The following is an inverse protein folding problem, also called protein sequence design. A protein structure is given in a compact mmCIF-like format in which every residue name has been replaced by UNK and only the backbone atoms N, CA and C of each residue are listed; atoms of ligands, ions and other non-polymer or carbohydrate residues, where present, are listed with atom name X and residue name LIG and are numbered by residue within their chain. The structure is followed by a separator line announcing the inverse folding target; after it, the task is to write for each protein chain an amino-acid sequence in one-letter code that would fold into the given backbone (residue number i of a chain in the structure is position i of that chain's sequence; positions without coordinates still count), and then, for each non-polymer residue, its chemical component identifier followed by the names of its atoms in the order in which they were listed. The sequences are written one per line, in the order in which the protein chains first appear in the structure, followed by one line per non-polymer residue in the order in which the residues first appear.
data_IF_961854489148
#
_entry.id   IF_961854489148
#
_cell.length_a   1.000
_cell.length_b   1.000
_cell.length_c   1.000
_cell.angle_alpha   90.00
_cell.angle_beta   90.00
_cell.angle_gamma   90.00
#
_symmetry.space_group_name_H-M   'P 1'
#
loop_
_entity.id
_entity.type
_entity.pdbx_description
1 polymer ?
#
# COMPACT_ATOMS: atom_id res chain seq x y z
N UNK A 1 -8.82 -11.68 -18.75
CA UNK A 1 -7.58 -11.90 -19.05
C UNK A 1 -7.55 -12.26 -17.53
N UNK A 2 -6.58 -13.64 -17.28
CA UNK A 2 -6.59 -14.04 -16.15
C UNK A 2 -5.88 -13.45 -15.01
N UNK A 3 -6.00 -13.34 -13.64
CA UNK A 3 -5.60 -12.81 -12.36
C UNK A 3 -3.82 -13.08 -12.30
N UNK A 4 -3.44 -14.48 -12.39
CA UNK A 4 -2.46 -14.82 -12.80
C UNK A 4 -1.27 -14.05 -13.66
N UNK A 5 -2.02 -13.55 -14.81
CA UNK A 5 -1.04 -13.28 -16.12
C UNK A 5 -1.07 -11.34 -15.64
N UNK A 6 -2.19 -10.99 -14.75
CA UNK A 6 -1.69 -9.52 -14.34
C UNK A 6 -0.64 -9.52 -12.85
N UNK A 7 -0.73 -10.22 -12.15
CA UNK A 7 0.39 -10.07 -11.78
C UNK A 7 1.56 -10.69 -12.33
N UNK A 8 1.84 -11.98 -12.73
CA UNK A 8 3.19 -11.84 -13.59
C UNK A 8 3.73 -10.52 -13.73
N UNK A 9 2.23 -9.70 -14.79
CA UNK A 9 3.30 -8.88 -15.86
C UNK A 9 3.44 -7.67 -14.38
N UNK A 10 2.89 -7.49 -13.51
CA UNK A 10 2.99 -6.32 -12.84
C UNK A 10 4.42 -6.48 -11.78
N UNK A 11 4.71 -8.33 -11.52
CA UNK A 11 5.69 -8.81 -10.53
C UNK A 11 7.12 -8.53 -11.81
N UNK A 12 7.35 -8.63 -13.06
CA UNK A 12 8.38 -8.76 -14.00
C UNK A 12 8.59 -6.96 -13.87
N UNK A 13 7.39 -6.40 -14.80
CA UNK A 13 8.02 -5.28 -15.02
C UNK A 13 8.38 -3.80 -13.90
N UNK A 14 7.82 -3.88 -12.90
CA UNK A 14 7.91 -3.45 -12.21
C UNK A 14 9.01 -3.94 -10.91
N UNK A 15 9.72 -4.80 -11.24
CA UNK A 15 11.15 -5.63 -10.94
C UNK A 15 12.41 -4.98 -11.77
N UNK A 16 11.98 -4.99 -13.19
CA UNK A 16 13.05 -4.30 -14.14
C UNK A 16 13.05 -3.14 -13.84
N UNK A 17 11.55 -2.35 -14.04
CA UNK A 17 12.17 -0.86 -13.86
C UNK A 17 12.72 -0.31 -12.60
N UNK A 18 12.94 -1.38 -11.15
CA UNK A 18 13.59 -1.07 -10.45
C UNK A 18 15.17 -1.51 -10.36
N UNK A 19 15.08 -2.36 -11.33
CA UNK A 19 16.59 -2.89 -11.37
C UNK A 19 17.54 -2.31 -12.57
N UNK A 20 16.28 -1.48 -13.76
CA UNK A 20 17.11 -0.40 -14.44
C UNK A 20 17.39 1.00 -13.54
N UNK A 21 16.19 1.39 -12.68
CA UNK A 21 16.42 2.38 -11.77
C UNK A 21 17.98 2.54 -11.07
N UNK A 22 17.66 1.01 -10.40
CA UNK A 22 19.20 0.57 -9.40
C UNK A 22 20.25 0.59 -10.24
N UNK A 23 20.42 0.40 -11.27
CA UNK A 23 21.81 0.10 -12.50
C UNK A 23 22.03 1.89 -12.65
N UNK A 24 21.72 2.64 -12.17
CA UNK A 24 22.33 4.36 -12.50
C UNK A 24 23.54 4.39 -11.51
N UNK A 25 24.54 4.98 -12.09
CA UNK A 25 26.56 5.22 -11.50
C UNK A 25 26.14 6.02 -10.16
N UNK A 26 25.27 6.75 -9.38
CA UNK A 26 24.92 7.41 -8.63
C UNK A 26 24.05 6.88 -8.02
N UNK A 27 23.56 5.92 -7.82
CA UNK A 27 22.40 5.29 -7.34
C UNK A 27 22.19 4.95 -5.75
N UNK A 28 21.96 5.79 -4.84
CA UNK A 28 21.65 5.09 -3.49
C UNK A 28 21.07 3.58 -3.39
N UNK A 29 20.81 3.44 -4.37
CA UNK A 29 19.08 2.19 -4.23
C UNK A 29 20.29 0.66 -4.50
N UNK A 30 22.07 0.95 -4.69
CA UNK A 30 22.19 -0.62 -4.74
C UNK A 30 22.27 -2.04 -3.99
N UNK A 31 21.08 -1.47 -3.07
CA UNK A 31 20.51 -3.06 -2.50
C UNK A 31 19.37 -3.32 -3.17
N UNK A 32 18.54 -2.46 -3.80
CA UNK A 32 17.53 -2.81 -4.58
C UNK A 32 18.01 -3.69 -5.59
N UNK A 33 18.62 -3.64 -6.06
CA UNK A 33 19.14 -4.98 -7.66
C UNK A 33 19.35 -6.06 -6.88
N UNK A 34 19.57 -6.68 -6.13
CA UNK A 34 19.78 -8.55 -5.48
C UNK A 34 17.71 -7.92 -5.00
N UNK A 35 17.16 -7.06 -4.17
CA UNK A 35 15.83 -7.65 -4.45
C UNK A 35 15.03 -8.20 -5.36
N UNK A 36 15.34 -6.75 -6.51
CA UNK A 36 14.63 -7.12 -7.92
C UNK A 36 15.35 -8.14 -8.42
N UNK A 37 16.64 -8.57 -8.81
CA UNK A 37 16.54 -9.83 -9.13
C UNK A 37 16.29 -11.43 -8.66
N UNK A 38 16.26 -10.91 -6.96
CA UNK A 38 15.65 -11.96 -6.23
C UNK A 38 14.16 -12.45 -6.53
N UNK A 39 13.21 -11.66 -7.13
CA UNK A 39 12.08 -11.51 -7.17
C UNK A 39 11.98 -11.54 -8.57
N UNK A 40 12.34 -11.74 -9.58
CA UNK A 40 13.01 -12.31 -11.06
C UNK A 40 13.11 -13.40 -11.47
N UNK A 41 14.04 -14.03 -10.36
CA UNK A 41 14.26 -15.66 -10.28
C UNK A 41 13.36 -16.14 -9.83
N UNK A 42 12.31 -15.44 -8.17
CA UNK A 42 11.48 -16.24 -8.24
C UNK A 42 10.66 -16.63 -8.80
N UNK A 43 10.44 -15.90 -10.14
CA UNK A 43 8.92 -15.35 -10.86
C UNK A 43 9.38 -16.19 -11.93
N UNK A 44 11.04 -16.41 -12.99
CA UNK A 44 10.96 -17.09 -13.45
C UNK A 44 11.11 -19.10 -13.05
N UNK A 45 11.14 -19.56 -11.82
CA UNK A 45 11.55 -20.75 -11.42
C UNK A 45 10.36 -20.45 -11.42
N UNK A 46 9.20 -19.91 -10.79
CA UNK A 46 7.46 -20.19 -10.48
C UNK A 46 6.87 -20.30 -11.96
N UNK A 47 7.59 -19.87 -12.93
CA UNK A 47 6.97 -20.00 -14.15
C UNK A 47 7.27 -21.19 -15.24
N UNK A 48 8.64 -21.75 -14.59
CA UNK A 48 9.24 -22.97 -15.55
C UNK A 48 8.32 -24.15 -14.18
N UNK A 49 8.06 -23.87 -13.41
CA UNK A 49 7.63 -25.35 -12.90
C UNK A 49 6.62 -25.21 -12.39
N UNK A 50 5.55 -23.97 -12.53
CA UNK A 50 3.94 -23.90 -12.02
C UNK A 50 3.45 -22.55 -13.21
N UNK A 51 3.51 -22.73 -14.23
CA UNK A 51 2.97 -21.95 -15.52
C UNK A 51 1.67 -21.17 -14.37
N UNK A 52 0.64 -22.20 -14.27
CA UNK A 52 -0.62 -21.28 -13.45
C UNK A 52 -0.62 -20.92 -12.33
N UNK A 53 0.43 -20.56 -11.25
CA UNK A 53 0.52 -20.07 -10.19
C UNK A 53 1.97 -19.00 -10.22
N UNK A 54 3.08 -18.98 -11.70
CA UNK A 54 3.67 -18.08 -11.71
C UNK A 54 3.68 -16.10 -11.14
N UNK A 55 2.47 -16.33 -11.51
CA UNK A 55 2.16 -14.87 -11.67
C UNK A 55 1.74 -14.99 -9.77
N UNK A 56 0.82 -15.53 -9.15
CA UNK A 56 0.59 -15.41 -7.55
C UNK A 56 2.03 -15.68 -6.97
N UNK A 57 2.73 -16.26 -7.31
CA UNK A 57 3.77 -16.14 -6.54
C UNK A 57 4.77 -15.12 -6.56
N UNK A 58 4.95 -14.81 -7.84
CA UNK A 58 5.99 -13.48 -8.23
C UNK A 58 5.32 -12.36 -7.81
N UNK A 59 3.83 -11.81 -8.09
CA UNK A 59 3.46 -10.87 -7.11
C UNK A 59 3.25 -11.02 -5.98
N UNK A 60 3.36 -11.82 -5.08
CA UNK A 60 3.57 -11.90 -3.77
C UNK A 60 4.54 -11.77 -3.59
N UNK A 61 5.55 -12.50 -3.71
CA UNK A 61 7.14 -12.34 -3.77
C UNK A 61 7.71 -10.71 -3.51
N UNK A 62 6.82 -10.07 -4.40
CA UNK A 62 7.17 -8.73 -4.81
C UNK A 62 6.36 -7.73 -4.05
N UNK A 63 4.89 -7.92 -3.80
CA UNK A 63 4.30 -7.43 -2.64
C UNK A 63 4.87 -6.92 -1.67
N UNK A 64 5.48 -8.64 -1.14
CA UNK A 64 5.56 -8.82 0.37
C UNK A 64 7.46 -7.84 0.78
N UNK A 65 7.97 -8.05 -0.41
CA UNK A 65 9.14 -7.03 -0.76
C UNK A 65 8.70 -5.10 -0.48
N UNK A 66 7.89 -4.78 -1.25
CA UNK A 66 7.56 -3.55 -1.18
C UNK A 66 6.77 -3.13 -0.04
N UNK A 67 5.87 -4.04 1.04
CA UNK A 67 4.69 -4.16 2.14
C UNK A 67 5.41 -4.16 3.11
N UNK A 68 6.02 -5.23 3.24
CA UNK A 68 6.82 -5.70 4.65
C UNK A 68 7.59 -4.98 5.37
N UNK A 69 8.56 -3.84 4.13
CA UNK A 69 9.38 -2.89 5.43
C UNK A 69 8.39 -2.11 5.70
N UNK A 70 7.98 -1.26 4.85
CA UNK A 70 6.64 -0.15 5.69
C UNK A 70 6.01 -0.54 6.67
N UNK A 71 5.85 -1.82 6.93
CA UNK A 71 4.90 -1.94 8.20
C UNK A 71 6.15 -2.50 9.24
N UNK A 72 7.54 -3.03 8.64
CA UNK A 72 8.38 -3.31 9.68
C UNK A 72 8.61 -1.95 10.74
N UNK A 73 9.42 -0.58 9.14
CA UNK A 73 9.77 0.46 9.79
C UNK A 73 9.02 1.09 10.83
N UNK A 74 7.96 1.56 10.49
CA UNK A 74 6.72 1.81 11.67
C UNK A 74 6.62 1.14 12.59
N UNK A 75 6.58 -0.21 12.60
CA UNK A 75 7.13 -1.15 14.19
C UNK A 75 7.79 -1.10 14.50
N UNK A 76 8.93 -0.69 13.70
CA UNK A 76 10.52 0.04 14.65
C UNK A 76 10.65 1.33 14.92
N UNK A 77 9.54 2.35 14.41
CA UNK A 77 9.80 3.83 14.98
C UNK A 77 8.72 3.75 16.39
N UNK A 78 7.88 2.78 16.48
CA UNK A 78 6.77 2.51 17.38
C UNK A 78 7.90 1.88 18.95
N UNK A 79 8.45 0.84 18.48
CA UNK A 79 9.55 0.39 19.82
C UNK A 79 10.57 1.73 19.73
N UNK A 80 11.03 2.13 19.25
CA UNK A 80 11.77 3.14 19.30
C UNK A 80 11.27 4.58 19.94
N UNK A 81 10.00 4.73 19.99
CA UNK A 81 9.32 5.54 20.87
C UNK A 81 9.17 5.17 22.34
N UNK A 82 8.78 3.69 22.27
CA UNK A 82 8.58 2.99 24.01
C UNK A 82 9.93 2.54 24.24
N UNK A 83 11.16 3.59 24.41
CA UNK A 83 12.38 3.18 24.64
C UNK A 83 13.30 1.83 24.42
N UNK A 84 12.18 0.70 23.87
CA UNK A 84 12.55 -0.40 23.60
C UNK A 84 13.89 0.06 22.30
N UNK A 85 14.93 0.09 21.99
CA UNK A 85 15.79 0.25 21.21
C UNK A 85 16.48 -1.08 21.00
N UNK A 86 16.43 -1.91 21.84
CA UNK A 86 16.94 -3.13 21.44
C UNK A 86 16.18 -4.23 20.42
N UNK A 87 14.92 -4.16 21.07
CA UNK A 87 14.00 -4.81 19.87
C UNK A 87 13.58 -3.80 18.31
N UNK A 88 13.83 -2.80 19.07
CA UNK A 88 13.50 -1.80 17.73
C UNK A 88 15.01 -2.16 16.82
N UNK A 89 15.85 -1.84 17.34
CA UNK A 89 17.06 -2.27 16.51
C UNK A 89 17.27 -3.45 15.59
N UNK A 90 17.03 -4.91 16.49
CA UNK A 90 16.69 -6.28 16.11
C UNK A 90 15.89 -6.26 15.02
N UNK A 91 14.36 -5.79 14.50
CA UNK A 91 13.58 -5.30 13.50
C UNK A 91 14.16 -4.83 12.40
N UNK A 92 14.60 -3.63 13.21
CA UNK A 92 15.50 -2.92 11.87
C UNK A 92 16.86 -3.54 11.25
N UNK A 93 17.56 -4.34 11.83
CA UNK A 93 18.87 -4.82 11.29
C UNK A 93 17.70 -6.24 10.47
N UNK A 94 16.65 -6.65 10.43
CA UNK A 94 16.35 -7.84 10.33
C UNK A 94 15.20 -7.19 8.65
N UNK A 95 14.89 -5.79 8.80
CA UNK A 95 14.18 -5.43 7.63
C UNK A 95 15.33 -4.64 6.40
N UNK A 96 16.96 -4.49 6.76
CA UNK A 96 18.06 -4.31 5.70
C UNK A 96 18.05 -5.42 4.98
N UNK A 97 17.41 -7.02 5.47
CA UNK A 97 17.61 -7.53 4.70
C UNK A 97 16.38 -7.44 3.43
N UNK A 98 15.28 -6.87 3.91
CA UNK A 98 13.86 -7.02 2.74
C UNK A 98 14.28 -6.00 1.91
N UNK A 99 14.91 -4.60 2.77
CA UNK A 99 14.90 -3.17 2.19
C UNK A 99 16.21 -2.67 2.23
N UNK A 100 16.94 -2.79 1.57
CA UNK A 100 18.63 -2.57 1.79
C UNK A 100 18.82 -0.92 1.07
N UNK A 101 17.80 0.05 1.89
CA UNK A 101 17.91 1.34 1.65
C UNK A 101 19.03 2.17 2.68
N UNK A 102 19.66 3.18 2.69
CA UNK A 102 20.12 3.64 2.98
C UNK A 102 19.83 4.34 4.65
N UNK A 103 18.62 4.56 4.67
CA UNK A 103 17.77 5.00 5.45
C UNK A 103 17.20 4.35 6.40
N UNK A 104 17.28 3.27 6.01
CA UNK A 104 17.13 1.65 7.33
C UNK A 104 18.44 1.81 7.68
N UNK A 105 19.54 1.97 7.07
CA UNK A 105 21.28 1.70 8.07
C UNK A 105 21.32 2.58 9.01
N UNK A 106 20.89 4.04 8.55
CA UNK A 106 21.22 5.42 9.31
C UNK A 106 20.28 4.76 10.30
N UNK A 107 18.93 5.04 10.35
CA UNK A 107 18.11 4.59 11.62
C UNK A 107 18.30 3.31 12.70
N UNK A 108 18.94 2.01 11.97
CA UNK A 108 19.31 1.07 12.89
C UNK A 108 20.84 1.70 13.34
N UNK A 109 21.75 2.50 12.84
CA UNK A 109 22.66 2.92 13.36
C UNK A 109 22.71 3.85 14.72
N UNK A 110 21.91 4.66 14.28
CA UNK A 110 21.27 5.55 15.27
C UNK A 110 20.58 4.87 16.81
N UNK A 111 19.67 3.65 16.29
CA UNK A 111 19.37 2.65 17.43
C UNK A 111 20.06 2.37 18.44
N UNK A 112 21.53 1.81 17.65
CA UNK A 112 22.79 1.36 18.24
C UNK A 112 23.31 2.37 19.37
N UNK A 113 23.66 3.46 18.61
CA UNK A 113 24.01 4.82 19.67
C UNK A 113 22.60 4.98 20.86
N UNK A 114 21.06 4.92 20.61
CA UNK A 114 20.74 4.98 21.93
C UNK A 114 20.26 3.88 22.57
N UNK A 115 20.47 3.10 22.27
CA UNK A 115 20.52 1.54 23.13
C UNK A 115 22.10 1.37 23.84
N UNK A 116 23.42 2.17 23.35
CA UNK A 116 24.65 2.00 24.23
C UNK A 116 24.38 3.56 25.14
N UNK A 117 23.66 4.52 24.46
CA UNK A 117 23.58 5.51 25.73
C UNK A 117 22.45 5.11 26.82
N UNK A 118 21.23 4.34 26.61
CA UNK A 118 20.47 4.05 27.80
C UNK A 118 21.22 3.15 28.56
N UNK A 119 21.83 2.08 27.73
CA UNK A 119 22.76 1.24 28.74
C UNK A 119 23.93 2.46 29.55
N UNK A 120 24.78 3.00 29.26
CA UNK A 120 25.56 4.02 30.04
C UNK A 120 24.82 5.20 30.82
N UNK A 121 23.85 5.72 30.38
CA UNK A 121 22.89 6.60 31.59
C UNK A 121 22.06 5.53 32.84
N UNK A 122 22.22 4.15 32.75
CA UNK A 122 22.03 3.52 33.97
C UNK A 122 22.59 2.80 34.89
N UNK A 123 24.10 3.27 34.38
CA UNK A 123 25.64 3.28 35.31
C UNK A 123 25.59 4.47 36.14
N UNK A 124 25.14 5.50 35.94
CA UNK A 124 25.12 7.21 36.61
C UNK A 124 23.79 7.30 37.40
N UNK A 125 23.64 7.25 38.49
CA UNK A 125 22.20 7.81 39.11
C UNK A 125 21.63 8.69 38.59
N UNK A 126 20.71 8.71 37.89
CA UNK A 126 20.29 10.05 37.03
C UNK A 126 19.17 11.20 38.05
N UNK A 127 20.01 12.10 37.63
CA UNK A 127 19.18 13.34 38.21
C UNK A 127 17.80 13.47 37.83
N UNK A 128 16.42 13.35 38.13
CA UNK A 128 15.48 13.54 37.25
C UNK A 128 14.87 14.80 36.67
N UNK A 129 15.24 14.45 35.41
CA UNK A 129 14.99 15.48 34.19
C UNK A 129 13.79 15.10 34.57
N UNK A 130 12.70 15.79 34.62
CA UNK A 130 11.26 15.98 34.33
C UNK A 130 10.80 15.69 32.56
N UNK A 131 11.16 14.91 32.29
CA UNK A 131 10.64 14.57 30.76
C UNK A 131 9.29 14.44 30.63
N UNK A 132 9.01 15.48 30.13
CA UNK A 132 6.95 15.82 30.11
C UNK A 132 7.20 14.54 28.85
N UNK A 133 5.76 13.39 29.59
CA UNK A 133 5.28 12.37 28.83
C UNK A 133 5.17 11.87 27.72
N UNK A 134 5.84 11.67 26.83
CA UNK A 134 5.45 11.49 25.23
C UNK A 134 4.38 10.54 25.52
N UNK A 135 3.02 10.64 25.22
CA UNK A 135 2.06 9.55 25.14
C UNK A 135 2.48 8.46 24.31
N UNK A 136 2.21 7.33 24.48
CA UNK A 136 1.70 6.22 24.03
C UNK A 136 0.98 6.56 22.70
N UNK A 137 1.71 6.77 21.36
CA UNK A 137 0.78 7.10 20.79
C UNK A 137 0.69 4.93 19.72
N UNK A 138 0.11 4.04 20.32
CA UNK A 138 -0.34 2.78 20.48
C UNK A 138 -2.01 2.77 20.34
N UNK A 139 -3.13 3.42 20.42
CA UNK A 139 -4.63 3.74 19.71
C UNK A 139 -5.21 4.48 19.50
N UNK A 140 -4.49 5.05 18.34
CA UNK A 140 -4.73 6.98 17.51
C UNK A 140 -5.16 6.29 16.01
N UNK A 141 -4.22 5.14 15.35
CA UNK A 141 -4.08 5.20 14.26
C UNK A 141 -5.64 5.77 13.06
N UNK A 142 -5.87 4.26 13.43
CA UNK A 142 -7.96 4.63 12.73
C UNK A 142 -8.52 5.93 13.25
N UNK A 143 -8.45 5.92 15.00
CA UNK A 143 -8.75 7.19 15.67
C UNK A 143 -8.55 8.25 14.73
N UNK A 144 -7.24 8.62 14.38
CA UNK A 144 -7.28 9.47 13.28
C UNK A 144 -7.36 9.97 11.63
N UNK A 145 -7.68 8.70 11.64
CA UNK A 145 -8.41 8.22 10.04
C UNK A 145 -9.41 8.14 9.98
N UNK A 146 -10.94 8.73 10.37
CA UNK A 146 -12.10 8.20 10.07
C UNK A 146 -12.47 7.91 9.10
N UNK A 147 -12.23 8.81 7.88
CA UNK A 147 -12.86 8.23 6.70
C UNK A 147 -11.82 6.63 5.60
N UNK A 148 -10.66 6.68 6.43
CA UNK A 148 -9.77 5.32 6.07
C UNK A 148 -10.75 3.83 6.70
N UNK A 149 -11.39 4.26 8.19
CA UNK A 149 -11.98 2.94 9.34
C UNK A 149 -13.25 2.88 8.57
N UNK A 150 -13.75 4.20 7.66
CA UNK A 150 -15.20 3.95 7.53
C UNK A 150 -15.44 2.85 5.76
N UNK A 151 -14.42 3.56 5.35
CA UNK A 151 -14.42 2.52 3.79
C UNK A 151 -13.66 1.73 4.03
N UNK A 152 -13.45 0.66 4.94
CA UNK A 152 -12.92 -0.41 4.97
C UNK A 152 -13.83 -0.67 5.94
N UNK A 153 -15.02 -0.23 7.04
CA UNK A 153 -15.97 -1.24 7.16
C UNK A 153 -16.73 -1.37 6.00
N UNK A 154 -17.65 -0.23 5.26
CA UNK A 154 -17.80 -0.36 3.92
C UNK A 154 -17.71 -1.64 3.39
N UNK A 155 -16.33 -1.10 2.55
CA UNK A 155 -16.04 -3.02 1.99
C UNK A 155 -15.83 -3.76 2.42
N UNK A 156 -16.21 -3.92 3.85
CA UNK A 156 -16.08 -5.80 4.14
C UNK A 156 -17.77 -5.86 4.36
N UNK A 157 -18.39 -4.67 4.77
CA UNK A 157 -19.96 -4.94 4.60
C UNK A 157 -20.49 -5.40 3.15
N UNK A 158 -20.29 -4.70 1.89
CA UNK A 158 -20.60 -5.05 0.70
C UNK A 158 -20.42 -6.51 0.29
N UNK A 159 -18.91 -6.60 1.09
CA UNK A 159 -18.24 -8.09 0.57
C UNK A 159 -19.42 -9.32 1.40
N UNK A 160 -19.62 -8.96 2.68
CA UNK A 160 -20.78 -9.90 3.06
C UNK A 160 -21.92 -9.95 2.49
N UNK A 161 -22.34 -9.04 2.17
CA UNK A 161 -23.53 -8.86 1.10
C UNK A 161 -23.22 -9.24 0.18
N UNK A 162 -22.40 -9.53 -0.44
CA UNK A 162 -21.98 -10.27 -1.79
C UNK A 162 -21.98 -11.71 -1.85
N UNK A 163 -21.57 -11.89 -0.48
CA UNK A 163 -21.65 -13.43 -0.07
C UNK A 163 -22.86 -13.93 0.06
N UNK A 164 -23.74 -13.22 0.44
CA UNK A 164 -25.20 -13.51 1.05
C UNK A 164 -25.79 -14.08 -0.45
N UNK A 165 -25.67 -13.09 -1.59
CA UNK A 165 -26.36 -13.00 -2.61
C UNK A 165 -25.81 -14.25 -3.83
N UNK A 166 -24.43 -14.20 -3.63
CA UNK A 166 -24.06 -15.86 -4.32
C UNK A 166 -22.72 -15.81 -4.15
N UNK A 167 -22.00 -16.15 -5.38
CA UNK A 167 -20.73 -16.64 -5.30
C UNK A 167 -20.11 -15.40 -5.35
N UNK A 168 -19.07 -14.71 -4.75
CA UNK A 168 -18.09 -13.78 -4.84
C UNK A 168 -17.37 -13.73 -5.86
N UNK A 169 -16.93 -14.59 -6.74
CA UNK A 169 -16.52 -14.70 -7.97
C UNK A 169 -16.91 -14.94 -9.11
N UNK A 170 -18.06 -14.85 -9.11
CA UNK A 170 -19.37 -15.00 -10.07
C UNK A 170 -19.49 -13.82 -10.77
N UNK A 171 -19.36 -13.57 -12.02
CA UNK A 171 -19.50 -12.19 -12.63
C UNK A 171 -21.23 -12.06 -12.84
N UNK A 172 -21.71 -13.13 -12.94
CA UNK A 172 -23.57 -12.83 -13.00
C UNK A 172 -24.19 -11.90 -11.47
N UNK A 173 -23.08 -12.73 -10.72
CA UNK A 173 -23.88 -12.20 -9.32
C UNK A 173 -23.31 -10.92 -9.33
N UNK A 174 -21.83 -10.28 -9.48
CA UNK A 174 -21.46 -8.84 -9.59
C UNK A 174 -22.08 -8.21 -10.34
N UNK A 175 -22.90 -8.84 -11.66
CA UNK A 175 -23.23 -8.11 -12.32
C UNK A 175 -25.02 -7.32 -11.77
N UNK A 176 -25.86 -8.19 -11.15
CA UNK A 176 -27.16 -7.88 -10.82
C UNK A 176 -26.78 -7.27 -9.63
N UNK A 177 -25.96 -7.22 -8.87
CA UNK A 177 -25.37 -6.36 -7.33
C UNK A 177 -24.96 -5.19 -8.04
N UNK A 178 -24.63 -4.89 -9.00
CA UNK A 178 -24.05 -3.06 -9.49
C UNK A 178 -22.84 -3.85 -10.21
N UNK A 179 -22.03 -3.90 -10.45
CA UNK A 179 -20.81 -4.45 -11.04
C UNK A 179 -21.05 -3.33 -12.44
N UNK A 180 -19.90 -2.40 -12.76
CA UNK A 180 -20.11 -1.43 -13.58
C UNK A 180 -19.38 -2.67 -15.09
N UNK A 181 -20.69 -2.50 -16.73
CA UNK A 181 -20.55 -2.97 -17.99
C UNK A 181 -20.86 -2.15 -18.57
N UNK A 182 -20.54 -1.63 -19.69
CA UNK A 182 -20.59 -1.11 -20.69
C UNK A 182 -22.22 -0.97 -21.35
N UNK A 183 -22.66 -2.02 -21.81
CA UNK A 183 -24.18 -2.32 -22.03
C UNK A 183 -25.19 -1.78 -21.08
N UNK A 184 -25.11 -1.94 -19.64
CA UNK A 184 -25.63 -1.17 -18.55
C UNK A 184 -25.90 0.44 -18.07
N UNK A 185 -24.29 0.97 -18.32
CA UNK A 185 -24.27 1.92 -18.15
C UNK A 185 -24.95 2.61 -19.60
N UNK A 186 -24.20 2.51 -20.49
CA UNK A 186 -24.30 3.57 -21.69
C UNK A 186 -25.83 2.95 -22.32
N UNK A 187 -26.30 2.14 -22.69
CA UNK A 187 -27.70 1.45 -22.74
C UNK A 187 -28.44 1.38 -22.10
N UNK A 188 -28.59 1.22 -20.78
CA UNK A 188 -29.71 1.28 -19.57
C UNK A 188 -29.28 2.33 -18.65
N UNK A 189 -28.34 3.09 -18.85
CA UNK A 189 -28.21 4.13 -18.17
C UNK A 189 -28.33 4.22 -16.69
N UNK A 190 -27.73 3.01 -16.04
CA UNK A 190 -27.46 2.53 -14.99
C UNK A 190 -26.36 3.25 -13.96
N UNK A 191 -26.45 4.18 -14.18
CA UNK A 191 -25.22 5.30 -13.55
C UNK A 191 -24.34 5.34 -12.36
N UNK A 192 -25.59 4.40 -11.49
CA UNK A 192 -25.54 4.53 -10.22
C UNK A 192 -24.42 3.12 -10.18
N UNK A 193 -24.36 2.21 -10.81
CA UNK A 193 -22.92 1.20 -11.33
C UNK A 193 -21.89 1.79 -10.44
N UNK A 194 -21.44 3.17 -11.22
CA UNK A 194 -20.55 3.91 -10.89
C UNK A 194 -20.30 3.77 -9.58
N UNK A 195 -21.14 4.35 -8.34
CA UNK A 195 -20.78 3.79 -7.20
C UNK A 195 -20.70 2.24 -6.49
N UNK A 196 -21.44 1.96 -6.77
CA UNK A 196 -21.74 0.71 -6.28
C UNK A 196 -20.54 -0.19 -6.74
N UNK A 197 -20.16 -0.17 -7.74
CA UNK A 197 -18.62 -0.84 -7.89
C UNK A 197 -17.60 -1.04 -7.45
N UNK A 198 -17.69 0.64 -6.81
CA UNK A 198 -16.34 0.83 -5.61
C UNK A 198 -16.64 -0.29 -4.87
N UNK A 199 -17.36 -0.88 -4.57
CA UNK A 199 -17.32 -1.73 -2.66
C UNK A 199 -17.54 -3.02 -3.23
N UNK A 200 -17.81 -3.64 -4.81
CA UNK A 200 -17.98 -4.79 -4.95
C UNK A 200 -16.48 -5.35 -5.38
N UNK A 201 -16.57 -6.94 -4.83
CA UNK A 201 -14.97 -7.28 -4.78
C UNK A 201 -15.04 -9.03 -5.53
N UNK A 202 -14.48 -9.24 -6.89
CA UNK A 202 -14.08 -10.38 -7.05
C UNK A 202 -13.51 -11.62 -6.24
N UNK A 203 -13.69 -12.11 -5.06
CA UNK A 203 -13.16 -12.84 -3.96
C UNK A 203 -12.56 -12.16 -2.97
N UNK A 204 -12.47 -13.29 -2.51
CA UNK A 204 -11.60 -12.40 -0.72
C UNK A 204 -10.09 -12.25 -0.93
N UNK A 205 -9.24 -12.77 -1.86
CA UNK A 205 -8.14 -12.19 -1.87
C UNK A 205 -8.13 -10.88 -2.53
N UNK A 206 -9.06 -10.27 -3.71
CA UNK A 206 -9.19 -9.26 -3.98
C UNK A 206 -10.09 -8.39 -3.14
N UNK A 207 -10.69 -8.41 -2.45
CA UNK A 207 -10.84 -7.65 -1.31
C UNK A 207 -9.40 -7.39 -0.24
N UNK A 208 -9.08 -8.49 0.48
CA UNK A 208 -8.21 -8.38 0.78
C UNK A 208 -6.42 -7.33 0.59
N UNK A 209 -6.32 -7.70 -1.26
CA UNK A 209 -5.10 -6.49 -1.02
C UNK A 209 -5.96 -5.39 -1.38
N UNK A 210 -7.61 -4.51 -1.52
CA UNK A 210 -7.52 -3.39 -1.69
C UNK A 210 -7.74 -2.88 -0.55
N UNK A 211 -8.30 -3.56 1.03
CA UNK A 211 -8.55 -3.37 2.83
C UNK A 211 -6.65 -3.04 2.75
N UNK A 212 -5.71 -3.76 2.45
CA UNK A 212 -4.57 -4.09 2.63
C UNK A 212 -4.16 -2.44 2.18
N UNK A 213 -4.16 -2.28 0.73
CA UNK A 213 -3.43 -1.46 0.19
C UNK A 213 -3.89 0.08 1.15
N UNK A 214 -5.21 0.17 0.93
CA UNK A 214 -6.31 0.90 1.61
C UNK A 214 -5.52 1.38 3.13
N UNK A 215 -5.52 0.57 3.99
CA UNK A 215 -5.24 0.43 5.53
C UNK A 215 -3.45 1.55 4.92
N UNK A 216 -2.83 0.84 4.46
CA UNK A 216 -1.06 0.93 4.86
C UNK A 216 -1.20 2.57 3.88
N UNK A 217 -2.28 2.99 3.25
CA UNK A 217 -1.56 4.16 2.15
C UNK A 217 -2.62 5.40 2.47
N UNK A 218 -3.90 4.91 3.06
CA UNK A 218 -4.67 5.97 3.39
C UNK A 218 -4.41 6.68 4.80
N UNK A 219 -4.41 6.22 6.12
CA UNK A 219 -4.55 7.04 7.28
C UNK A 219 -3.10 7.75 7.28
N UNK A 220 -2.39 7.98 6.76
CA UNK A 220 -1.05 8.74 6.86
C UNK A 220 -1.57 10.41 5.87
N UNK A 221 -1.93 9.46 4.62
CA UNK A 221 -3.00 11.05 3.66
C UNK A 221 -3.93 11.59 4.24
N UNK A 222 -4.72 10.85 4.32
CA UNK A 222 -6.00 11.48 5.41
C UNK A 222 -5.46 12.62 6.61
N UNK A 223 -4.75 12.10 6.75
CA UNK A 223 -4.00 13.36 8.30
C UNK A 223 -3.23 14.18 7.35
N UNK A 224 -2.56 13.96 6.42
CA UNK A 224 -2.08 15.10 5.53
C UNK A 224 -2.47 16.12 4.55
N UNK A 225 -3.84 15.80 4.63
CA UNK A 225 -4.41 16.27 3.88
C UNK A 225 -6.28 16.36 4.17
N UNK A 226 -6.91 15.96 5.35
CA UNK A 226 -7.99 16.11 5.87
C UNK A 226 -8.73 15.36 5.44
N UNK A 227 -10.06 14.83 6.15
CA UNK A 227 -10.61 13.63 6.28
C UNK A 227 -11.63 13.89 4.76
N UNK A 228 -12.42 15.54 4.60
CA UNK A 228 -13.12 15.66 3.57
C UNK A 228 -12.14 15.38 1.87
N UNK A 229 -11.02 15.94 2.08
CA UNK A 229 -10.50 15.88 0.80
C UNK A 229 -9.95 14.39 0.50
N UNK A 230 -10.04 13.59 1.74
CA UNK A 230 -9.53 12.13 0.88
C UNK A 230 -10.64 11.69 0.73
N UNK A 231 -11.30 12.11 1.48
CA UNK A 231 -13.20 11.07 0.95
C UNK A 231 -12.96 11.80 -0.35
N UNK A 232 -12.95 12.88 -0.97
CA UNK A 232 -13.40 13.66 -2.26
C UNK A 232 -12.46 12.49 -2.93
N UNK A 233 -11.11 12.72 -2.44
CA UNK A 233 -10.20 12.28 -3.82
C UNK A 233 -10.37 10.76 -4.34
N UNK A 234 -10.77 9.77 -3.12
CA UNK A 234 -11.17 8.65 -3.08
C UNK A 234 -12.64 8.18 -3.72
N UNK A 235 -13.17 8.83 -4.12
CA UNK A 235 -14.74 8.90 -4.53
C UNK A 235 -14.50 9.10 -6.35
N UNK A 236 -13.89 10.56 -6.09
CA UNK A 236 -13.59 10.84 -6.83
C UNK A 236 -12.65 10.27 -8.53
N UNK A 237 -11.67 10.01 -7.96
CA UNK A 237 -10.69 8.88 -8.52
C UNK A 237 -11.26 7.43 -8.65
N UNK A 238 -12.52 7.04 -8.15
CA UNK A 238 -12.87 5.68 -7.93
C UNK A 238 -13.47 5.60 -9.46
N UNK A 239 -14.72 7.06 -9.24
CA UNK A 239 -15.60 7.20 -10.65
C UNK A 239 -14.96 7.56 -11.90
N UNK A 240 -13.40 8.41 -11.97
CA UNK A 240 -12.92 8.95 -12.92
C UNK A 240 -12.65 7.57 -13.31
N UNK A 241 -11.71 6.85 -12.64
CA UNK A 241 -11.15 4.98 -13.11
C UNK A 241 -12.55 4.99 -13.63
N UNK A 242 -13.83 4.31 -13.18
CA UNK A 242 -14.58 3.89 -13.93
C UNK A 242 -15.13 4.44 -15.05
N UNK A 243 -15.40 5.52 -15.45
CA UNK A 243 -15.75 6.33 -16.78
C UNK A 243 -14.51 6.30 -17.70
N UNK A 244 -13.51 6.51 -17.37
CA UNK A 244 -12.28 6.06 -18.13
C UNK A 244 -11.89 4.77 -18.73
N UNK A 245 -12.91 3.87 -18.02
CA UNK A 245 -12.32 2.68 -18.55
C UNK A 245 -13.58 2.44 -19.91
N UNK A 246 -14.80 2.73 -18.83
CA UNK A 246 -16.33 3.13 -19.87
C UNK A 246 -15.91 3.51 -21.23
N UNK A 247 -15.32 4.57 -20.99
CA UNK A 247 -15.21 5.73 -22.21
C UNK A 247 -13.93 5.35 -23.44
N UNK A 248 -13.05 4.39 -22.82
CA UNK A 248 -11.51 3.50 -23.29
C UNK A 248 -12.66 2.45 -24.27
N UNK A 249 -13.16 1.92 -23.60
CA UNK A 249 -14.20 1.05 -24.06
C UNK A 249 -14.87 0.90 -25.35
N UNK A 250 -15.90 2.29 -25.33
CA UNK A 250 -16.64 2.92 -26.44
C UNK A 250 -15.77 3.65 -27.53
N UNK A 251 -14.26 3.83 -27.61
CA UNK A 251 -13.83 4.20 -28.94
C UNK A 251 -12.89 2.78 -29.03
N UNK A 252 -13.41 1.90 -28.61
CA UNK A 252 -12.21 0.51 -29.00
C UNK A 252 -10.90 0.10 -28.71
N UNK A 253 -10.79 1.14 -27.79
CA UNK A 253 -9.18 1.68 -27.08
C UNK A 253 -9.00 0.10 -26.00
N UNK A 254 -9.81 -0.30 -25.63
CA UNK A 254 -9.70 -1.64 -24.35
C UNK A 254 -10.76 -2.50 -24.70
N UNK A 255 -11.22 -3.64 -24.46
CA UNK A 255 -11.95 -4.46 -24.51
C UNK A 255 -12.90 -4.40 -23.47
N UNK A 256 -14.06 -4.73 -23.52
CA UNK A 256 -15.64 -4.52 -22.53
C UNK A 256 -14.88 -5.57 -21.50
N UNK A 257 -14.88 -5.16 -20.23
CA UNK A 257 -14.74 -5.89 -18.54
C UNK A 257 -15.87 -5.81 -17.82
N UNK A 258 -16.08 -6.53 -17.19
CA UNK A 258 -17.27 -5.72 -16.10
C UNK A 258 -15.92 -5.15 -14.80
N UNK A 259 -16.42 -4.10 -14.04
CA UNK A 259 -15.66 -3.70 -13.39
C UNK A 259 -15.90 -3.80 -11.57
N UNK A 260 -15.29 -3.61 -10.90
CA UNK A 260 -15.57 -3.81 -9.73
C UNK A 260 -14.28 -3.39 -8.53
N UNK A 261 -14.40 -3.21 -7.63
CA UNK A 261 -13.21 -2.81 -6.94
C UNK A 261 -12.94 -1.75 -6.13
N UNK A 262 -12.55 -1.43 -5.07
CA UNK A 262 -12.03 -0.46 -4.45
C UNK A 262 -10.42 0.31 -5.51
N UNK A 263 -9.80 -0.34 -6.58
CA UNK A 263 -8.50 -0.23 -6.91
C UNK A 263 -8.25 1.12 -7.48
N UNK A 264 -9.38 1.81 -8.13
CA UNK A 264 -9.57 2.96 -8.79
C UNK A 264 -9.29 3.95 -8.15
N UNK A 265 -9.95 3.83 -6.74
CA UNK A 265 -10.12 4.95 -6.05
C UNK A 265 -8.48 4.88 -5.08
N UNK A 266 -7.65 3.78 -4.80
CA UNK A 266 -6.27 3.45 -4.34
C UNK A 266 -5.33 3.89 -5.32
N UNK A 267 -5.47 4.02 -6.79
CA UNK A 267 -4.43 4.33 -7.63
C UNK A 267 -4.74 6.28 -7.65
N UNK A 268 -6.01 6.53 -7.30
CA UNK A 268 -6.20 7.83 -6.99
C UNK A 268 -5.39 8.20 -5.66
N UNK A 269 -5.45 7.36 -4.52
CA UNK A 269 -4.62 7.83 -3.22
C UNK A 269 -2.98 7.08 -3.85
N UNK A 270 -2.69 7.07 -4.70
CA UNK A 270 -1.46 6.81 -4.94
C UNK A 270 -0.82 8.35 -5.84
N UNK A 271 -1.47 8.44 -6.25
CA UNK A 271 -1.56 9.83 -7.28
C UNK A 271 -1.50 11.43 -6.25
N UNK A 272 -2.41 11.07 -5.30
CA UNK A 272 -2.58 12.10 -4.49
C UNK A 272 -1.02 11.91 -3.60
N UNK A 273 -0.60 11.10 -3.44
CA UNK A 273 0.36 10.77 -2.48
C UNK A 273 2.17 11.38 -3.59
N UNK A 274 1.77 11.51 -4.74
CA UNK A 274 2.75 11.41 -5.76
C UNK A 274 2.60 13.14 -5.93
N UNK A 275 1.58 13.72 -5.79
CA UNK A 275 1.03 14.96 -5.86
C UNK A 275 1.47 15.72 -4.82
N UNK A 276 1.12 15.09 -3.59
CA UNK A 276 1.63 15.93 -2.34
C UNK A 276 3.62 15.52 -2.15
N UNK A 277 4.02 14.57 -2.55
CA UNK A 277 5.44 14.77 -2.36
C UNK A 277 5.98 15.76 -3.49
N UNK A 278 5.60 15.83 -4.34
CA UNK A 278 5.70 16.56 -5.44
C UNK A 278 5.77 18.24 -4.76
N UNK A 279 4.71 18.37 -4.61
CA UNK A 279 4.34 20.07 -3.68
C UNK A 279 5.25 20.42 -2.91
N UNK A 280 5.77 19.37 -2.01
CA UNK A 280 6.76 19.20 -0.97
C UNK A 280 8.19 19.09 -1.21
N UNK A 281 8.89 18.79 -2.48
CA UNK A 281 9.92 18.41 -2.63
C UNK A 281 11.20 19.39 -2.50
N UNK A 282 10.44 20.64 -2.21
CA UNK A 282 11.56 22.03 -1.76
C UNK A 282 11.06 22.35 -0.71
N UNK A 283 10.87 21.89 0.21
CA UNK A 283 10.30 22.13 1.85
C UNK A 283 11.62 21.24 1.82
N UNK A 284 12.59 22.56 2.52
CA UNK A 284 13.99 21.90 3.07
C UNK A 284 13.33 20.61 4.33
N UNK A 285 13.80 19.49 4.38
CA UNK A 285 14.23 18.47 5.23
C UNK A 285 14.61 19.65 6.65
N UNK A 286 13.28 19.30 7.68
CA UNK A 286 13.39 20.39 8.66
C UNK A 286 14.38 19.62 9.77
N UNK A 287 16.08 20.33 9.53
CA UNK A 287 16.98 20.26 9.73
C UNK A 287 16.37 20.98 11.50
N UNK A 288 15.21 20.93 11.97
CA UNK A 288 14.42 21.96 12.87
C UNK A 288 13.65 21.23 13.51
N UNK A 289 13.73 19.44 14.06
CA UNK A 289 12.95 19.54 14.63
C UNK A 289 13.54 18.96 16.12
N UNK A 290 14.59 18.66 16.17
CA UNK A 290 15.91 18.47 17.29
C UNK A 290 16.71 19.45 17.47
N UNK A 291 16.37 20.49 17.90
CA UNK A 291 16.90 21.22 18.53
C UNK A 291 16.69 20.95 19.98
#
# INVERSE_FOLDING_TARGET
MNLNHIFLFLAVISSLLVLARAWRPSSPYGGWRIAALTVLAITCIAWLLWRGAAGYIGGSAWFVLLFLPAIGLRKMTELATQRNYRSARKLGAALQILHPSAEVRDQVQLLRQLESQANHSAGFRAVPIRSETARPMRHSQLRSAPAVLILIVLNVVAFLFEMSVGDSNDPEVLHRIGAVELYSVVVQHEYWRFVTALFLHGGLLHLGFNLFALYVLGPPLERSIGTMRFVACYLISGLASGAGVVGLTLVALTQPAQLIGASGSIMGIVGAWAGFLMRHRHAPYARQRLA
#
